data_IF_329212874401
#
_entry.id   IF_329212874401
#
_cell.length_a   1.000
_cell.length_b   1.000
_cell.length_c   1.000
_cell.angle_alpha   90.00
_cell.angle_beta   90.00
_cell.angle_gamma   90.00
#
_symmetry.space_group_name_H-M   'P 1'
#
loop_
_entity.id
_entity.type
_entity.pdbx_description
1 polymer ?
#
# COMPACT_ATOMS: atom_id res chain seq x y z
N UNK A 1 5.93 6.78 -15.97
CA UNK A 1 5.54 5.93 -15.10
C UNK A 1 5.76 4.85 -15.89
N UNK A 2 6.30 3.77 -15.33
CA UNK A 2 6.16 2.88 -16.50
C UNK A 2 4.85 2.35 -16.57
N UNK A 3 4.60 1.44 -17.62
CA UNK A 3 2.99 0.42 -17.33
C UNK A 3 3.83 -0.59 -16.58
N UNK A 4 2.62 -1.07 -15.89
CA UNK A 4 2.73 -2.17 -14.76
C UNK A 4 1.88 -2.73 -14.85
N UNK A 5 2.11 -4.29 -14.16
CA UNK A 5 1.12 -5.03 -13.44
C UNK A 5 1.09 -5.22 -12.21
N UNK A 6 -0.27 -4.69 -11.47
CA UNK A 6 -0.09 -5.03 -10.00
C UNK A 6 -0.74 -6.23 -9.78
N UNK A 7 -0.33 -7.29 -8.58
CA UNK A 7 -1.02 -8.37 -8.27
C UNK A 7 -1.66 -8.18 -7.00
N UNK A 8 -2.53 -8.46 -6.91
CA UNK A 8 -3.77 -8.14 -5.15
C UNK A 8 -3.72 -9.37 -4.71
N UNK A 9 -3.84 -9.77 -3.47
CA UNK A 9 -3.99 -11.12 -3.39
C UNK A 9 -5.30 -10.93 -2.50
N UNK A 10 -6.68 -11.80 -2.91
CA UNK A 10 -7.40 -11.91 -2.64
C UNK A 10 -8.02 -12.46 -1.43
N UNK A 11 -7.69 -13.99 -1.62
CA UNK A 11 -8.18 -15.19 -0.97
C UNK A 11 -7.39 -16.18 -1.08
N UNK A 12 -7.37 -16.80 1.06
CA UNK A 12 -6.11 -17.65 1.70
C UNK A 12 -6.98 -18.44 1.71
N UNK A 13 -6.61 -20.16 1.16
CA UNK A 13 -7.44 -21.12 1.45
C UNK A 13 -6.70 -22.11 1.88
N UNK A 14 -6.68 -22.98 3.36
CA UNK A 14 -5.64 -24.04 3.74
C UNK A 14 -6.36 -25.30 3.94
N UNK A 15 -6.45 -26.69 3.37
CA UNK A 15 -6.90 -27.68 3.48
C UNK A 15 -5.86 -28.86 4.06
N UNK A 16 -5.95 -29.15 5.61
CA UNK A 16 -4.94 -30.64 5.27
C UNK A 16 -5.55 -31.47 4.83
N UNK A 17 -5.23 -31.93 3.61
CA UNK A 17 -5.31 -33.48 3.36
C UNK A 17 -5.54 -34.81 4.33
N UNK A 18 -5.19 -34.94 4.97
CA UNK A 18 -4.86 -36.10 6.16
C UNK A 18 -5.86 -35.93 7.36
N UNK A 19 -6.07 -34.68 8.07
CA UNK A 19 -7.02 -34.65 8.72
C UNK A 19 -8.56 -33.69 8.29
N UNK A 20 -8.68 -33.46 7.12
CA UNK A 20 -9.62 -33.04 6.50
C UNK A 20 -9.84 -31.56 7.14
N UNK A 21 -9.30 -30.81 8.31
CA UNK A 21 -9.05 -29.14 8.98
C UNK A 21 -9.35 -28.33 7.21
N UNK A 22 -9.62 -27.18 8.11
CA UNK A 22 -9.78 -26.20 6.77
C UNK A 22 -9.57 -24.85 7.73
N UNK A 23 -9.24 -23.69 6.57
CA UNK A 23 -8.74 -22.58 6.98
C UNK A 23 -9.24 -21.76 6.16
N UNK A 24 -9.96 -20.69 5.98
CA UNK A 24 -10.86 -20.01 4.93
C UNK A 24 -10.31 -18.96 5.39
N UNK A 25 -9.29 -17.78 5.54
CA UNK A 25 -8.93 -16.78 6.47
C UNK A 25 -7.96 -16.07 5.72
N UNK A 26 -7.46 -14.60 5.95
CA UNK A 26 -6.63 -14.22 5.83
C UNK A 26 -4.94 -14.82 5.83
N UNK A 27 -4.98 -15.65 7.08
CA UNK A 27 -3.87 -16.11 7.81
C UNK A 27 -3.72 -17.44 7.28
N UNK A 28 -4.01 -18.29 6.33
CA UNK A 28 -4.63 -19.60 6.07
C UNK A 28 -2.92 -19.83 6.14
N UNK A 29 -2.23 -19.32 5.85
CA UNK A 29 -0.83 -19.18 5.24
C UNK A 29 -0.13 -20.12 6.86
N UNK A 30 -0.45 -18.96 7.53
CA UNK A 30 0.29 -19.15 9.16
C UNK A 30 -0.40 -20.07 9.96
N UNK A 31 -1.83 -20.71 9.62
CA UNK A 31 -2.24 -21.86 9.88
C UNK A 31 -1.79 -22.86 9.52
N UNK A 32 -1.36 -23.36 7.76
CA UNK A 32 -0.94 -23.84 7.17
C UNK A 32 0.68 -24.74 7.72
N UNK A 33 1.23 -23.35 8.08
CA UNK A 33 2.77 -23.68 8.69
C UNK A 33 3.03 -24.43 10.17
N UNK A 34 1.81 -23.70 10.97
CA UNK A 34 1.99 -24.05 12.13
C UNK A 34 1.19 -25.52 12.37
N UNK A 35 0.58 -26.42 11.43
CA UNK A 35 -0.07 -27.27 11.37
C UNK A 35 0.82 -28.08 11.00
N UNK A 36 1.05 -28.02 10.14
CA UNK A 36 2.17 -29.14 9.57
C UNK A 36 3.67 -29.08 11.01
N UNK A 37 3.58 -28.14 11.34
CA UNK A 37 4.83 -27.22 12.70
C UNK A 37 4.64 -28.75 13.72
N UNK A 38 3.45 -28.86 13.74
CA UNK A 38 2.18 -29.56 14.93
C UNK A 38 2.65 -31.13 14.50
N UNK A 39 2.29 -31.29 13.57
CA UNK A 39 1.85 -32.79 12.95
C UNK A 39 2.84 -33.10 11.94
N UNK A 40 3.72 -33.40 12.04
CA UNK A 40 4.78 -34.09 11.32
C UNK A 40 4.44 -34.78 10.06
N UNK A 41 3.06 -35.61 10.21
CA UNK A 41 2.81 -36.81 8.68
C UNK A 41 1.32 -35.89 8.21
N UNK A 42 0.97 -34.72 8.49
CA UNK A 42 0.15 -33.88 7.91
C UNK A 42 0.86 -33.48 6.42
N UNK A 43 -0.11 -33.63 5.31
CA UNK A 43 -0.08 -32.52 4.31
C UNK A 43 -1.02 -31.27 4.53
N UNK A 44 -0.90 -30.09 3.91
CA UNK A 44 -1.41 -29.30 3.92
C UNK A 44 -1.38 -28.53 2.24
N UNK A 45 -2.60 -28.35 1.51
CA UNK A 45 -3.05 -27.72 0.14
C UNK A 45 -2.85 -26.31 0.41
N UNK A 46 -2.84 -25.39 0.32
CA UNK A 46 -2.45 -23.87 0.08
C UNK A 46 -3.12 -23.60 -1.04
N UNK A 47 -4.16 -23.08 -1.27
CA UNK A 47 -4.61 -21.96 -2.28
C UNK A 47 -4.85 -20.60 -2.33
N UNK A 48 -4.12 -20.02 -3.23
CA UNK A 48 -4.17 -18.10 -3.01
C UNK A 48 -4.92 -18.04 -4.60
N UNK A 49 -5.53 -16.63 -4.15
CA UNK A 49 -6.23 -16.18 -5.42
C UNK A 49 -6.20 -14.89 -5.56
N UNK A 50 -5.39 -14.42 -6.67
CA UNK A 50 -4.92 -12.75 -7.16
C UNK A 50 -5.87 -12.35 -7.88
N UNK A 51 -6.09 -11.01 -7.94
CA UNK A 51 -6.70 -9.90 -8.95
C UNK A 51 -5.47 -9.62 -9.28
N UNK A 52 -5.40 -9.66 -10.94
CA UNK A 52 -4.13 -9.10 -11.59
C UNK A 52 -4.98 -7.80 -11.89
N UNK A 53 -4.29 -6.93 -12.14
CA UNK A 53 -4.88 -5.52 -12.97
C UNK A 53 -3.29 -5.23 -13.47
N UNK A 54 -3.93 -4.61 -14.99
CA UNK A 54 -2.78 -3.57 -16.08
C UNK A 54 -3.20 -2.20 -15.83
N UNK A 55 -1.69 -1.34 -15.24
CA UNK A 55 -1.97 0.35 -15.30
C UNK A 55 -1.33 0.21 -16.64
N UNK A 56 -2.54 0.85 -17.58
CA UNK A 56 -1.69 1.18 -19.04
C UNK A 56 -0.50 2.33 -18.66
N UNK A 57 0.48 2.33 -19.53
CA UNK A 57 1.80 3.20 -19.92
C UNK A 57 0.55 4.69 -20.07
N UNK A 58 0.72 5.71 -19.71
CA UNK A 58 0.29 6.90 -19.79
C UNK A 58 1.17 7.20 -21.19
N UNK A 59 0.26 7.05 -22.35
CA UNK A 59 0.74 7.38 -23.61
C UNK A 59 1.23 8.98 -23.16
N UNK A 60 2.24 9.63 -23.09
CA UNK A 60 3.20 10.82 -23.14
C UNK A 60 2.32 11.61 -24.49
N UNK A 61 1.53 12.58 -23.93
CA UNK A 61 0.75 13.39 -24.62
C UNK A 61 1.99 15.28 -24.49
N UNK A 62 2.81 14.71 -25.41
CA UNK A 62 3.55 15.97 -25.05
C UNK A 62 3.01 17.33 -25.31
N UNK A 63 3.68 18.44 -25.19
CA UNK A 63 3.25 19.86 -25.19
C UNK A 63 2.37 20.82 -24.79
N UNK A 64 2.27 21.18 -23.49
CA UNK A 64 2.53 22.38 -23.54
C UNK A 64 3.25 23.26 -21.78
N UNK A 65 4.14 23.32 -21.65
CA UNK A 65 4.56 23.84 -20.42
C UNK A 65 3.67 25.30 -20.18
N UNK A 66 2.91 25.67 -18.82
CA UNK A 66 2.54 27.24 -18.67
C UNK A 66 4.05 27.79 -17.81
N UNK A 67 4.67 28.43 -18.72
CA UNK A 67 5.78 29.50 -18.27
C UNK A 67 5.31 29.93 -16.70
N UNK A 68 6.50 29.89 -16.29
CA UNK A 68 6.65 30.67 -14.26
C UNK A 68 5.92 30.51 -13.12
N UNK A 69 6.25 30.57 -12.06
CA UNK A 69 5.60 31.37 -11.31
C UNK A 69 5.81 32.72 -11.01
N UNK A 70 4.79 33.38 -11.24
CA UNK A 70 4.67 35.13 -10.42
C UNK A 70 5.66 35.44 -9.59
N UNK A 71 6.36 36.40 -9.74
CA UNK A 71 7.55 37.22 -8.52
C UNK A 71 6.88 37.19 -7.37
N UNK A 72 6.79 36.81 -6.45
CA UNK A 72 6.29 37.35 -4.86
C UNK A 72 6.78 39.10 -5.01
N UNK A 73 5.72 39.43 -4.69
CA UNK A 73 5.88 41.08 -4.60
C UNK A 73 6.29 41.27 -2.86
N UNK A 74 7.49 41.51 -3.35
CA UNK A 74 8.03 42.33 -2.11
C UNK A 74 7.03 43.14 -1.28
N UNK A 75 6.06 42.88 -0.59
CA UNK A 75 5.59 44.13 0.99
C UNK A 75 6.62 44.13 1.62
N UNK A 76 7.11 45.14 1.32
CA UNK A 76 8.44 45.71 2.05
C UNK A 76 7.78 46.91 2.73
N UNK A 77 6.97 46.75 3.88
CA UNK A 77 6.75 48.29 4.56
C UNK A 77 7.29 47.87 6.17
N UNK A 78 8.07 48.60 6.13
CA UNK A 78 9.40 48.57 7.61
C UNK A 78 8.51 48.99 9.06
N UNK A 79 8.96 48.54 10.03
CA UNK A 79 8.99 48.25 11.52
C UNK A 79 9.36 49.99 11.92
N UNK A 80 8.54 50.47 13.19
CA UNK A 80 9.21 50.05 14.19
C UNK A 80 8.27 49.85 15.92
N UNK A 81 8.46 48.69 16.73
CA UNK A 81 8.65 49.12 18.51
C UNK A 81 7.03 49.61 19.04
N UNK A 82 6.93 48.62 19.69
CA UNK A 82 6.75 49.32 21.37
C UNK A 82 5.80 48.58 22.14
N UNK A 83 6.96 47.67 23.05
CA UNK A 83 6.62 47.77 24.50
C UNK A 83 5.71 46.60 25.09
N UNK A 84 6.25 45.91 25.91
CA UNK A 84 5.98 45.74 26.88
C UNK A 84 4.47 45.42 27.95
N UNK A 85 4.70 44.05 28.76
CA UNK A 85 3.43 44.00 29.79
C UNK A 85 3.03 42.58 29.81
N UNK A 86 3.48 41.56 30.13
CA UNK A 86 3.47 41.14 31.64
C UNK A 86 1.98 41.56 32.59
N UNK A 87 1.76 40.00 32.98
CA UNK A 87 0.66 39.78 33.66
C UNK A 87 -0.83 38.87 32.49
N UNK A 88 -1.43 37.83 33.15
CA UNK A 88 -1.48 36.81 34.98
C UNK A 88 -1.57 35.77 34.34
#
# INVERSE_FOLDING_TARGET
MSAGTHQDLVHYRAHCLTCGDRCEARNAQVWAHNHVRRHASHRVDLQLGFTVTTVPAAKGGGDQSPLFPPPLSQGASQNPDEAKGQSR
#
